data_IF_638201970091
#
_entry.id   IF_638201970091
#
_cell.length_a   1.000
_cell.length_b   1.000
_cell.length_c   1.000
_cell.angle_alpha   90.00
_cell.angle_beta   90.00
_cell.angle_gamma   90.00
#
_symmetry.space_group_name_H-M   'P 1'
#
loop_
_entity.id
_entity.type
_entity.pdbx_description
1 polymer ?
#
# COMPACT_ATOMS: atom_id res chain seq x y z
N UNK A 1 -15.69 7.96 -20.52
CA UNK A 1 -14.64 8.40 -19.65
C UNK A 1 -13.33 8.63 -20.92
N UNK A 2 -12.49 10.10 -20.60
CA UNK A 2 -11.66 10.62 -21.45
C UNK A 2 -10.52 9.91 -20.91
N UNK A 3 -9.59 9.25 -22.11
CA UNK A 3 -8.16 8.51 -22.09
C UNK A 3 -7.35 9.38 -21.77
N UNK A 4 -7.34 10.47 -22.24
CA UNK A 4 -6.45 11.86 -21.87
C UNK A 4 -6.13 12.29 -20.46
N UNK A 5 -4.80 12.59 -20.34
CA UNK A 5 -4.97 13.00 -19.17
C UNK A 5 -4.84 14.61 -18.72
N UNK A 6 -5.60 15.18 -17.81
CA UNK A 6 -5.61 16.42 -17.63
C UNK A 6 -3.92 17.29 -18.01
N UNK A 7 -3.80 18.44 -18.50
CA UNK A 7 -2.05 19.13 -18.56
C UNK A 7 -1.61 19.49 -17.80
N UNK A 8 -2.44 19.56 -16.21
CA UNK A 8 -1.81 18.85 -15.10
C UNK A 8 -1.44 17.82 -14.54
N UNK A 9 -1.76 17.09 -14.98
CA UNK A 9 -1.17 15.51 -14.73
C UNK A 9 -0.41 15.66 -15.33
N UNK A 10 -0.07 15.86 -16.81
CA UNK A 10 0.88 15.26 -18.29
C UNK A 10 2.04 16.10 -17.49
N UNK A 11 2.05 17.05 -16.36
CA UNK A 11 2.87 17.94 -16.26
C UNK A 11 3.61 17.44 -15.34
N UNK A 12 2.86 16.75 -13.90
CA UNK A 12 3.47 15.81 -13.35
C UNK A 12 4.04 14.80 -13.65
N UNK A 13 3.74 14.28 -14.65
CA UNK A 13 4.42 12.96 -14.67
C UNK A 13 5.59 13.34 -15.54
N UNK A 14 5.66 14.28 -16.39
CA UNK A 14 6.59 15.23 -17.07
C UNK A 14 8.23 15.32 -15.53
N UNK A 15 7.49 15.64 -14.88
CA UNK A 15 8.37 16.12 -13.59
C UNK A 15 8.90 15.33 -12.68
N UNK A 16 7.62 14.26 -12.74
CA UNK A 16 7.98 13.39 -11.41
C UNK A 16 9.04 12.18 -12.60
N UNK A 17 9.13 12.09 -13.96
CA UNK A 17 9.68 11.26 -14.83
C UNK A 17 10.81 11.70 -14.87
N UNK A 18 11.21 12.58 -14.58
CA UNK A 18 12.75 13.72 -14.92
C UNK A 18 13.07 13.43 -13.64
N UNK A 19 12.74 13.11 -12.25
CA UNK A 19 13.21 12.81 -11.16
C UNK A 19 13.67 11.92 -10.84
N UNK A 20 12.45 10.78 -11.57
CA UNK A 20 12.83 9.28 -11.15
C UNK A 20 14.28 9.04 -12.32
N UNK A 21 14.06 9.65 -13.28
CA UNK A 21 15.78 9.68 -14.19
C UNK A 21 16.83 9.98 -13.49
N UNK A 22 17.10 11.56 -13.24
CA UNK A 22 18.43 12.23 -12.00
C UNK A 22 18.25 11.69 -11.13
N UNK A 23 17.51 11.12 -9.88
CA UNK A 23 17.41 10.99 -8.43
C UNK A 23 17.30 9.48 -8.18
N UNK A 24 16.16 8.84 -8.98
CA UNK A 24 15.98 7.67 -8.08
C UNK A 24 16.31 6.65 -8.30
N UNK A 25 17.07 6.11 -10.02
CA UNK A 25 16.91 4.89 -10.50
C UNK A 25 19.08 5.34 -10.35
N UNK A 26 19.64 6.15 -10.00
CA UNK A 26 20.96 6.45 -9.78
C UNK A 26 21.63 6.13 -8.24
N UNK A 27 20.37 6.27 -7.54
CA UNK A 27 20.56 6.09 -5.91
C UNK A 27 20.35 4.90 -5.81
N UNK A 28 19.56 3.60 -6.71
CA UNK A 28 19.62 2.09 -6.19
C UNK A 28 20.92 1.85 -5.81
N UNK A 29 21.78 1.84 -6.55
CA UNK A 29 23.22 1.18 -5.75
C UNK A 29 23.32 1.66 -4.27
N UNK A 30 23.24 2.91 -4.23
CA UNK A 30 23.54 3.61 -3.13
C UNK A 30 22.46 3.23 -1.57
N UNK A 31 21.16 2.82 -2.23
CA UNK A 31 20.44 2.43 -1.47
C UNK A 31 20.64 1.28 -0.48
N UNK A 32 21.22 -0.31 -1.73
CA UNK A 32 21.35 -1.44 -1.49
C UNK A 32 22.52 -1.52 -0.68
N UNK A 33 23.58 -0.41 -0.93
CA UNK A 33 24.87 -0.69 -0.54
C UNK A 33 24.88 0.39 1.34
N UNK A 34 23.82 0.51 1.41
CA UNK A 34 23.21 1.54 2.83
C UNK A 34 22.74 0.53 3.69
N UNK A 35 21.60 -0.41 3.18
CA UNK A 35 21.02 -1.36 3.77
C UNK A 35 22.14 -2.60 4.45
N UNK A 36 23.01 -3.08 3.22
CA UNK A 36 24.10 -3.53 3.33
C UNK A 36 25.35 -3.13 4.85
N UNK A 37 25.59 -1.89 4.63
CA UNK A 37 26.57 -1.58 5.50
C UNK A 37 25.45 -1.75 6.84
N UNK A 38 24.49 -1.02 7.25
CA UNK A 38 23.83 -0.90 8.78
C UNK A 38 23.57 -1.99 9.10
N UNK A 39 23.22 -3.60 8.03
CA UNK A 39 23.27 -4.53 8.34
C UNK A 39 24.59 -5.43 9.46
N UNK A 40 25.92 -5.10 8.41
CA UNK A 40 26.81 -5.28 8.52
C UNK A 40 27.48 -4.76 10.52
N UNK A 41 26.95 -3.35 10.41
CA UNK A 41 26.84 -2.43 11.61
C UNK A 41 26.34 -2.79 12.91
N UNK A 42 25.26 -4.20 12.31
CA UNK A 42 24.18 -4.53 13.55
C UNK A 42 23.20 -3.26 13.62
N UNK A 43 22.71 -2.31 13.00
CA UNK A 43 21.79 -1.31 12.71
C UNK A 43 21.11 -1.45 11.76
N UNK A 44 20.45 -2.50 11.18
CA UNK A 44 19.63 -2.63 10.08
C UNK A 44 18.38 -1.76 9.80
N UNK A 45 17.62 -1.70 11.21
CA UNK A 45 16.50 -1.15 11.43
C UNK A 45 16.88 0.43 11.28
N UNK A 46 18.26 0.84 11.21
CA UNK A 46 18.20 2.91 10.67
C UNK A 46 17.89 2.97 9.61
N UNK A 47 16.90 3.95 9.73
CA UNK A 47 16.11 4.94 8.30
C UNK A 47 17.53 5.11 8.05
N UNK A 48 17.17 5.12 6.30
CA UNK A 48 17.92 5.05 5.25
C UNK A 48 18.23 6.56 4.64
N UNK A 49 19.48 7.32 5.16
CA UNK A 49 20.16 8.24 4.36
C UNK A 49 19.61 8.93 2.95
N UNK A 50 20.04 7.54 2.03
CA UNK A 50 19.61 7.86 0.95
C UNK A 50 18.46 8.23 0.53
N UNK A 51 17.33 7.98 1.18
CA UNK A 51 15.80 8.16 1.21
C UNK A 51 15.65 9.65 1.73
N UNK A 52 16.22 9.83 2.86
CA UNK A 52 16.08 10.90 3.81
C UNK A 52 16.77 12.44 2.91
N UNK A 53 17.48 11.98 1.80
CA UNK A 53 18.35 12.65 1.33
C UNK A 53 17.46 13.51 -0.58
N UNK A 54 16.14 12.84 -0.22
CA UNK A 54 15.99 12.50 -1.55
C UNK A 54 14.52 13.27 -1.40
N UNK A 55 14.02 13.12 0.10
CA UNK A 55 12.61 13.80 0.49
C UNK A 55 12.80 14.82 0.49
N UNK A 56 13.70 16.27 0.76
CA UNK A 56 13.63 17.61 0.36
C UNK A 56 13.80 18.04 -0.86
N UNK A 57 14.58 17.28 -1.94
CA UNK A 57 14.51 17.54 -3.34
C UNK A 57 12.85 16.85 -4.21
N UNK A 58 12.28 16.43 -3.75
CA UNK A 58 11.00 16.12 -4.27
C UNK A 58 10.22 16.95 -3.42
N UNK A 59 10.11 17.58 -2.34
CA UNK A 59 9.30 19.20 -1.62
C UNK A 59 9.53 19.80 -2.51
N UNK A 60 10.98 20.33 -2.15
CA UNK A 60 11.33 21.52 -3.50
C UNK A 60 10.64 21.71 -5.30
N UNK A 61 11.13 19.99 -5.85
CA UNK A 61 10.35 19.77 -7.05
C UNK A 61 9.03 19.65 -6.58
N UNK A 62 7.87 20.54 -5.82
CA UNK A 62 6.65 20.42 -5.62
C UNK A 62 5.71 18.73 -6.17
N UNK A 63 6.76 17.66 -5.90
CA UNK A 63 6.70 16.39 -5.51
C UNK A 63 5.63 15.70 -4.54
N UNK A 64 5.53 16.22 -3.60
CA UNK A 64 4.68 16.05 -2.60
C UNK A 64 3.45 15.93 -1.74
N UNK A 65 3.20 14.57 -1.17
CA UNK A 65 2.01 14.36 -0.82
C UNK A 65 0.65 14.26 -2.31
N UNK A 66 1.18 13.75 -2.89
CA UNK A 66 0.34 13.83 -4.47
C UNK A 66 -0.72 13.02 -4.34
N UNK A 67 -1.04 11.76 -3.09
CA UNK A 67 -1.92 11.06 -2.90
C UNK A 67 -3.02 11.71 -2.07
N UNK A 68 -2.76 12.81 -1.95
CA UNK A 68 -3.36 13.15 -1.02
C UNK A 68 -5.42 13.68 -1.54
N UNK A 69 -6.24 13.02 -1.67
CA UNK A 69 -7.63 13.62 -2.29
C UNK A 69 -8.07 15.06 -1.86
N UNK A 70 -8.63 15.94 -2.72
CA UNK A 70 -9.03 17.47 -2.05
C UNK A 70 -10.12 16.94 -1.19
N UNK A 71 -11.07 16.08 -1.12
CA UNK A 71 -11.99 16.13 0.24
C UNK A 71 -10.88 15.78 1.62
N UNK A 72 -10.32 14.82 1.17
CA UNK A 72 -9.44 14.33 2.75
C UNK A 72 -8.36 15.76 3.09
N UNK A 73 -7.91 16.29 1.82
CA UNK A 73 -6.95 17.90 2.45
C UNK A 73 -7.98 18.70 2.43
N UNK A 74 -8.92 19.47 2.37
CA UNK A 74 -10.10 20.18 2.65
C UNK A 74 -10.70 19.68 4.18
N UNK A 75 -10.62 18.12 4.54
CA UNK A 75 -11.22 17.71 5.66
C UNK A 75 -9.70 17.54 6.85
N UNK A 76 -8.93 18.03 6.22
CA UNK A 76 -7.64 17.99 6.88
C UNK A 76 -7.23 19.58 7.53
N UNK A 77 -7.59 20.62 6.71
CA UNK A 77 -6.80 21.86 6.72
C UNK A 77 -5.73 21.76 6.26
N UNK A 78 -4.89 21.19 5.93
CA UNK A 78 -4.21 20.85 4.85
C UNK A 78 -3.92 21.03 3.21
N UNK A 79 -3.71 21.76 2.61
CA UNK A 79 -3.40 21.70 1.03
C UNK A 79 -2.72 20.38 0.55
N UNK A 80 -3.76 19.78 -0.26
CA UNK A 80 -2.82 18.83 -1.03
C UNK A 80 -2.65 18.75 -2.58
N UNK A 81 -1.87 17.83 -3.65
CA UNK A 81 -1.78 18.38 -4.57
C UNK A 81 -3.11 18.66 -5.49
N UNK A 82 -3.95 18.57 -4.92
CA UNK A 82 -5.44 18.87 -5.38
C UNK A 82 -5.65 17.70 -6.83
N UNK A 83 -5.06 16.47 -6.55
CA UNK A 83 -5.76 15.65 -7.58
C UNK A 83 -6.58 14.56 -7.33
N UNK A 84 -7.57 14.15 -8.42
CA UNK A 84 -8.73 13.15 -8.58
C UNK A 84 -7.65 11.76 -8.39
N UNK A 85 -8.41 10.75 -7.67
CA UNK A 85 -7.45 9.42 -8.11
C UNK A 85 -7.23 9.15 -9.22
N UNK A 86 -7.78 9.47 -10.06
CA UNK A 86 -7.83 9.00 -11.89
C UNK A 86 -6.38 10.24 -12.20
N UNK A 87 -5.95 11.10 -11.29
CA UNK A 87 -5.31 12.16 -12.13
C UNK A 87 -4.20 11.12 -11.12
N UNK A 88 -4.18 11.24 -9.73
CA UNK A 88 -3.29 10.70 -9.22
C UNK A 88 -2.68 8.93 -9.55
N UNK A 89 -3.35 8.33 -10.14
CA UNK A 89 -3.24 6.86 -10.99
C UNK A 89 -1.62 6.72 -12.17
N UNK A 90 -1.31 7.30 -12.56
CA UNK A 90 -0.07 7.35 -14.00
C UNK A 90 0.91 7.90 -12.71
N UNK A 91 0.89 8.85 -11.75
CA UNK A 91 2.11 9.05 -10.93
C UNK A 91 2.25 8.15 -9.68
N UNK A 92 1.54 7.40 -9.51
CA UNK A 92 1.45 6.20 -8.41
C UNK A 92 2.24 5.02 -9.39
N UNK A 93 1.91 5.04 -10.77
CA UNK A 93 2.33 3.87 -11.73
C UNK A 93 3.58 4.54 -11.87
N UNK A 94 4.29 5.35 -11.95
CA UNK A 94 6.08 6.40 -12.06
C UNK A 94 6.46 5.96 -11.03
N UNK A 95 6.00 5.94 -9.67
CA UNK A 95 6.66 5.99 -8.26
C UNK A 95 6.47 4.15 -8.03
N UNK A 96 5.62 3.23 -9.02
CA UNK A 96 6.09 2.18 -8.68
C UNK A 96 6.75 1.23 -9.15
N UNK A 97 7.91 1.95 -10.08
CA UNK A 97 8.54 0.93 -10.44
C UNK A 97 9.97 0.87 -9.95
N UNK A 98 10.45 1.70 -8.59
CA UNK A 98 10.84 1.45 -7.96
C UNK A 98 10.17 1.35 -6.37
N UNK A 99 10.64 -0.06 -5.85
CA UNK A 99 9.66 -0.21 -4.46
C UNK A 99 9.51 1.07 -3.53
N UNK A 100 10.71 1.65 -3.07
CA UNK A 100 10.71 2.17 -2.47
C UNK A 100 10.74 3.79 -2.67
N UNK A 101 10.76 3.95 -3.58
CA UNK A 101 10.41 5.09 -4.23
C UNK A 101 9.47 6.31 -3.83
N UNK A 102 8.37 5.37 -3.54
CA UNK A 102 7.18 5.95 -3.07
C UNK A 102 7.30 7.05 -1.82
N UNK A 103 8.36 6.35 -1.00
CA UNK A 103 8.65 7.31 0.67
C UNK A 103 9.35 8.67 0.23
N UNK A 104 9.87 8.71 -0.58
CA UNK A 104 10.63 9.84 -1.23
C UNK A 104 9.67 11.04 -1.54
N UNK A 105 8.28 10.33 -2.23
CA UNK A 105 7.28 11.51 -2.48
C UNK A 105 5.78 11.63 -1.01
N UNK A 106 6.42 10.71 0.08
CA UNK A 106 5.63 10.82 1.10
C UNK A 106 4.21 10.10 0.51
N UNK A 107 4.49 9.08 -0.27
CA UNK A 107 3.19 8.88 -1.14
C UNK A 107 3.34 6.70 -0.89
N UNK A 108 4.07 6.51 0.36
CA UNK A 108 3.86 5.04 0.17
C UNK A 108 2.82 5.11 1.28
N UNK A 109 2.64 3.33 1.61
CA UNK A 109 1.59 2.87 2.58
C UNK A 109 2.35 2.20 4.09
N UNK A 110 2.09 2.14 4.79
CA UNK A 110 0.58 2.58 5.30
C UNK A 110 0.14 4.13 5.44
N UNK A 111 1.00 4.80 5.52
CA UNK A 111 1.42 6.42 5.88
C UNK A 111 -0.03 7.13 4.76
N UNK A 112 -0.36 6.86 3.25
CA UNK A 112 -0.98 7.44 2.93
C UNK A 112 -2.34 6.89 3.33
N UNK A 113 -2.81 5.93 3.46
CA UNK A 113 -4.18 5.08 4.53
C UNK A 113 -4.10 5.97 5.54
N UNK A 114 -3.19 5.97 6.74
CA UNK A 114 -3.44 6.33 7.78
C UNK A 114 -3.49 7.98 7.87
N UNK A 115 -2.87 8.41 6.84
CA UNK A 115 -3.34 10.33 7.29
C UNK A 115 -4.51 10.19 6.51
N UNK A 116 -5.12 10.01 6.02
CA UNK A 116 -6.59 9.91 5.01
C UNK A 116 -7.57 9.66 6.09
N UNK A 117 -7.03 8.69 7.11
CA UNK A 117 -8.11 7.91 8.00
C UNK A 117 -8.11 9.10 9.24
N UNK A 118 -6.85 9.50 9.77
CA UNK A 118 -6.84 10.80 10.52
C UNK A 118 -7.60 12.00 9.84
N UNK A 119 -7.55 12.34 8.75
CA UNK A 119 -7.62 13.58 8.07
C UNK A 119 -9.19 13.38 8.02
N UNK A 120 -10.08 12.13 7.88
CA UNK A 120 -11.26 12.01 7.76
C UNK A 120 -12.03 12.21 9.00
N UNK A 121 -11.16 11.13 9.87
CA UNK A 121 -12.42 10.42 11.29
C UNK A 121 -11.77 11.15 12.72
N UNK A 122 -10.33 11.81 12.25
CA UNK A 122 -9.60 11.94 13.55
C UNK A 122 -10.00 13.87 14.01
N UNK A 123 -10.16 13.62 15.42
CA UNK A 123 -10.37 14.95 15.93
C UNK A 123 -9.43 16.01 15.74
N UNK A 124 -9.45 17.38 15.82
CA UNK A 124 -8.93 18.13 15.62
C UNK A 124 -7.17 18.35 16.52
N UNK A 125 -7.44 17.39 17.60
CA UNK A 125 -6.43 17.36 18.41
C UNK A 125 -5.41 15.87 18.16
N UNK A 126 -6.01 15.36 17.41
CA UNK A 126 -5.18 14.09 16.62
C UNK A 126 -4.57 14.74 14.98
N UNK A 127 -4.99 15.37 14.26
CA UNK A 127 -4.72 15.63 13.08
C UNK A 127 -4.02 16.62 14.24
N UNK A 128 -3.44 17.70 14.54
CA UNK A 128 -3.14 18.83 14.79
C UNK A 128 -1.43 17.87 15.33
N UNK A 129 -1.76 16.67 15.96
CA UNK A 129 -0.46 15.68 17.14
C UNK A 129 0.05 14.92 16.07
N UNK A 130 -1.24 14.30 15.08
CA UNK A 130 -0.39 12.97 13.96
C UNK A 130 -0.85 13.06 12.90
N UNK A 131 -1.93 13.80 12.13
CA UNK A 131 -1.37 14.19 10.89
C UNK A 131 -0.77 15.01 10.69
N UNK A 132 -0.70 16.45 10.95
CA UNK A 132 0.51 17.57 10.46
C UNK A 132 2.02 16.87 10.57
N UNK A 133 2.12 16.50 11.78
CA UNK A 133 3.91 15.25 11.46
C UNK A 133 4.05 14.44 10.24
N UNK A 134 2.60 13.86 9.87
CA UNK A 134 3.17 12.69 8.96
C UNK A 134 2.91 13.39 7.58
N UNK A 135 1.94 14.26 7.42
CA UNK A 135 2.73 14.94 6.23
C UNK A 135 3.43 16.30 6.26
N UNK A 136 3.95 16.09 6.67
CA UNK A 136 5.32 16.98 6.93
C UNK A 136 6.84 15.73 6.81
N UNK A 137 6.36 14.99 6.82
CA UNK A 137 7.41 13.35 6.48
C UNK A 137 8.12 13.59 7.76
N UNK A 138 8.04 13.99 8.99
CA UNK A 138 9.07 13.77 10.33
C UNK A 138 8.86 12.60 10.85
N UNK A 139 7.40 12.31 11.04
CA UNK A 139 7.51 10.56 11.09
C UNK A 139 6.54 9.91 10.51
N UNK A 140 6.58 8.39 11.05
CA UNK A 140 6.09 7.53 10.05
C UNK A 140 4.85 6.47 10.92
N UNK A 141 4.08 5.75 10.59
CA UNK A 141 2.68 5.62 11.02
C UNK A 141 2.19 3.65 10.89
N UNK A 142 1.78 2.93 11.85
CA UNK A 142 1.74 1.56 11.50
C UNK A 142 0.18 1.82 11.57
N UNK A 143 -0.82 0.47 10.72
CA UNK A 143 -1.74 0.49 10.77
C UNK A 143 -1.92 -1.40 11.08
N UNK A 144 -2.68 -1.76 12.63
CA UNK A 144 -2.54 -2.95 13.33
C UNK A 144 -3.86 -3.31 13.37
N UNK A 145 -4.32 -4.12 12.44
CA UNK A 145 -5.53 -4.62 11.86
C UNK A 145 -5.64 -6.33 12.13
N UNK A 146 -4.32 -6.50 11.18
CA UNK A 146 -4.80 -8.68 11.10
C UNK A 146 -3.83 -8.69 12.67
N UNK A 147 -4.78 -10.23 12.75
CA UNK A 147 -4.31 -11.02 14.14
C UNK A 147 -3.92 -12.57 13.20
N UNK A 148 -2.49 -12.94 14.41
CA UNK A 148 -2.27 -14.20 14.09
C UNK A 148 -3.40 -15.41 14.21
N UNK A 149 -4.30 -15.30 14.83
CA UNK A 149 -5.12 -16.59 15.93
C UNK A 149 -6.55 -17.02 14.95
N UNK A 150 -7.16 -15.62 13.88
CA UNK A 150 -8.20 -15.71 13.68
C UNK A 150 -8.27 -15.66 12.23
N UNK A 151 -8.69 -15.86 10.85
CA UNK A 151 -8.92 -15.29 9.41
C UNK A 151 -9.76 -13.85 9.92
N UNK A 152 -8.23 -12.99 9.69
CA UNK A 152 -8.57 -11.46 9.62
C UNK A 152 -8.97 -10.44 8.43
N UNK A 153 -9.25 -11.82 7.54
CA UNK A 153 -10.11 -10.99 6.17
C UNK A 153 -11.60 -11.17 6.55
N UNK A 154 -11.85 -11.86 7.37
CA UNK A 154 -13.46 -11.20 7.55
C UNK A 154 -12.92 -10.38 9.02
N UNK A 155 -13.03 -9.07 8.93
CA UNK A 155 -12.70 -8.25 9.96
C UNK A 155 -13.67 -8.22 11.09
N UNK A 156 -15.06 -8.91 11.04
CA UNK A 156 -15.68 -9.67 11.86
C UNK A 156 -14.91 -10.63 13.47
N UNK A 157 -14.70 -11.06 12.83
CA UNK A 157 -13.41 -12.49 13.43
C UNK A 157 -12.47 -11.79 14.50
N UNK A 158 -11.73 -10.25 14.05
CA UNK A 158 -10.69 -9.75 14.96
C UNK A 158 -10.93 -9.47 16.65
N UNK A 159 -10.46 -10.16 17.44
CA UNK A 159 -10.52 -10.33 18.63
C UNK A 159 -10.08 -9.56 20.20
N UNK A 160 -8.70 -8.56 19.26
CA UNK A 160 -8.32 -7.92 20.04
C UNK A 160 -9.79 -7.04 21.27
N UNK A 161 -9.33 -6.80 22.11
CA UNK A 161 -10.17 -6.01 22.92
C UNK A 161 -9.59 -4.34 23.19
N UNK A 162 -10.75 -3.95 23.56
CA UNK A 162 -10.94 -1.90 23.32
C UNK A 162 -11.76 -2.06 24.13
N UNK A 163 -11.29 -1.63 25.75
CA UNK A 163 -12.44 -1.60 26.91
C UNK A 163 -12.32 -0.49 27.28
N UNK A 164 -13.47 0.53 27.75
CA UNK A 164 -13.37 1.59 28.21
C UNK A 164 -13.32 1.45 29.82
N UNK A 165 -12.64 2.17 30.43
CA UNK A 165 -12.28 2.19 31.36
C UNK A 165 -12.01 3.40 32.34
N UNK A 166 -13.28 4.28 32.66
CA UNK A 166 -13.12 5.74 32.54
C UNK A 166 -13.06 6.95 32.08
N UNK A 167 -11.94 7.44 31.34
CA UNK A 167 -11.66 8.79 30.59
C UNK A 167 -10.68 7.99 29.72
N UNK A 168 -10.45 6.40 29.81
CA UNK A 168 -9.27 5.90 28.80
C UNK A 168 -10.03 4.53 28.11
N UNK A 169 -9.45 4.02 27.27
CA UNK A 169 -9.38 2.74 26.85
C UNK A 169 -7.93 1.68 26.95
N UNK A 170 -8.74 0.47 27.55
CA UNK A 170 -7.49 -0.54 27.88
C UNK A 170 -7.42 -1.34 26.72
N UNK A 171 -6.46 -1.80 25.85
CA UNK A 171 -6.08 -2.46 24.53
C UNK A 171 -5.53 -3.41 25.18
N UNK A 172 -5.73 -4.73 24.78
CA UNK A 172 -5.71 -6.09 25.23
C UNK A 172 -5.99 -6.92 23.33
N UNK A 173 -4.89 -7.79 23.24
CA UNK A 173 -4.50 -8.59 21.83
C UNK A 173 -3.26 -8.55 21.10
N UNK A 174 -3.32 -9.69 20.54
CA UNK A 174 -2.36 -9.41 19.49
C UNK A 174 -2.12 -9.15 17.95
N UNK A 175 -1.36 -8.26 17.26
CA UNK A 175 -1.40 -8.26 15.92
C UNK A 175 -0.02 -8.67 15.29
N UNK A 176 -0.49 -8.57 13.95
CA UNK A 176 0.67 -9.09 13.10
C UNK A 176 0.28 -8.58 11.55
N UNK A 177 1.56 -8.68 11.03
CA UNK A 177 0.96 -8.03 9.41
C UNK A 177 1.55 -6.64 9.65
N UNK A 178 1.67 -5.67 10.87
CA UNK A 178 1.50 -4.41 11.31
C UNK A 178 2.98 -3.53 10.18
N UNK A 179 2.60 -3.42 9.22
CA UNK A 179 3.90 -3.03 8.22
C UNK A 179 4.11 -1.40 8.92
N UNK A 180 5.40 -0.98 8.81
CA UNK A 180 5.97 0.23 9.25
C UNK A 180 6.16 0.09 10.47
N UNK A 181 5.64 -0.86 11.43
CA UNK A 181 5.71 -0.41 13.13
C UNK A 181 7.33 -0.96 13.10
N UNK A 182 7.84 -1.61 12.65
CA UNK A 182 9.29 -1.66 13.10
C UNK A 182 10.33 -0.42 12.35
N UNK A 183 9.47 0.24 11.76
CA UNK A 183 10.37 2.13 11.43
C UNK A 183 10.54 2.45 12.84
N UNK A 184 11.83 3.07 12.80
CA UNK A 184 12.23 3.85 14.32
C UNK A 184 11.16 5.27 14.27
N UNK A 185 11.18 5.65 13.05
CA UNK A 185 10.16 7.14 13.08
C UNK A 185 8.76 6.38 13.34
N UNK A 186 8.32 5.54 13.10
CA UNK A 186 7.17 5.30 13.40
C UNK A 186 6.75 5.23 15.40
N UNK A 187 5.59 6.49 15.34
CA UNK A 187 4.85 7.37 16.28
C UNK A 187 3.37 7.18 16.62
N UNK A 188 3.24 6.08 15.42
CA UNK A 188 1.49 6.37 16.09
C UNK A 188 0.95 4.88 15.45
N UNK A 189 0.35 4.15 15.92
CA UNK A 189 -0.51 2.67 15.37
C UNK A 189 -2.25 3.75 15.63
N UNK A 190 -2.67 3.12 14.38
CA UNK A 190 -4.27 3.19 14.59
C UNK A 190 -4.38 1.49 14.10
N UNK A 191 -4.73 1.11 15.43
CA UNK A 191 -5.54 -0.24 16.02
C UNK A 191 -6.70 -0.36 15.80
N UNK A 192 -7.48 -1.85 15.18
CA UNK A 192 -8.97 -2.15 15.21
C UNK A 192 -8.71 -3.30 16.57
N UNK A 193 -9.73 -2.97 17.06
CA UNK A 193 -10.55 -4.04 18.07
C UNK A 193 -12.05 -4.28 18.53
N UNK A 194 -12.54 -4.98 19.05
CA UNK A 194 -13.55 -4.93 19.52
C UNK A 194 -13.77 -4.29 20.82
N UNK A 195 -14.56 -3.18 20.66
CA UNK A 195 -15.47 -2.29 21.86
C UNK A 195 -16.52 -2.65 22.52
N UNK A 196 -17.36 -3.56 21.47
CA UNK A 196 -18.87 -4.06 22.07
C UNK A 196 -18.97 -4.96 21.47
N UNK A 197 -18.65 -6.86 22.07
CA UNK A 197 -18.89 -8.01 21.14
C UNK A 197 -20.40 -8.33 20.95
N UNK A 198 -21.64 -7.72 21.98
CA UNK A 198 -22.83 -7.98 21.88
C UNK A 198 -23.30 -7.07 21.09
N UNK A 199 -22.37 -6.27 20.22
CA UNK A 199 -23.15 -5.28 19.26
C UNK A 199 -23.66 -5.87 18.08
N UNK A 200 -24.45 -5.50 16.81
CA UNK A 200 -24.43 -6.02 15.60
C UNK A 200 -23.22 -6.48 15.09
N UNK A 201 -22.99 -7.24 14.28
CA UNK A 201 -22.14 -7.59 13.70
C UNK A 201 -21.06 -6.91 13.01
N UNK A 202 -21.24 -5.99 12.84
CA UNK A 202 -20.59 -5.01 11.55
C UNK A 202 -20.65 -3.51 13.05
N UNK A 203 -20.98 -3.88 13.74
CA UNK A 203 -20.54 -2.23 15.01
C UNK A 203 -20.15 -2.84 15.89
N UNK A 204 -19.44 -3.99 16.20
CA UNK A 204 -18.34 -4.77 17.04
C UNK A 204 -17.27 -3.81 17.05
N UNK A 205 -16.49 -3.12 16.08
CA UNK A 205 -15.33 -3.13 15.98
C UNK A 205 -14.86 -1.26 15.70
N UNK A 206 -13.87 -0.75 16.72
CA UNK A 206 -13.94 0.51 16.91
C UNK A 206 -12.10 0.71 16.39
N UNK A 207 -11.92 1.90 15.78
CA UNK A 207 -10.31 2.39 15.34
C UNK A 207 -9.54 3.13 16.32
N UNK A 208 -8.60 3.06 17.05
CA UNK A 208 -8.05 3.65 18.00
C UNK A 208 -6.77 4.11 18.10
N UNK A 209 -6.22 5.51 18.19
CA UNK A 209 -4.75 5.94 18.03
C UNK A 209 -4.17 5.23 19.06
N UNK A 210 -3.24 4.27 18.86
CA UNK A 210 -2.36 4.34 20.00
C UNK A 210 -0.65 4.59 19.55
N UNK A 211 -0.08 5.93 20.64
CA UNK A 211 1.00 6.46 20.50
C UNK A 211 1.82 5.01 20.38
N UNK A 212 3.14 5.37 19.66
CA UNK A 212 4.65 4.47 20.08
C UNK A 212 4.85 4.91 21.18
N UNK A 213 5.47 3.97 21.52
CA UNK A 213 6.03 3.40 23.63
C UNK A 213 4.93 4.03 24.61
N UNK A 214 3.87 3.73 24.18
CA UNK A 214 3.01 3.47 24.92
C UNK A 214 3.09 2.21 25.95
N UNK A 215 3.16 2.19 27.86
CA UNK A 215 3.30 1.29 28.18
C UNK A 215 2.59 -0.36 28.12
N UNK A 216 3.10 -1.17 27.99
CA UNK A 216 2.62 -2.25 27.02
C UNK A 216 2.38 -2.43 25.68
N UNK A 217 2.59 -1.67 24.51
CA UNK A 217 2.73 -1.80 23.57
C UNK A 217 4.26 -2.45 23.10
N UNK A 218 4.33 -3.46 22.85
CA UNK A 218 5.68 -4.42 22.43
C UNK A 218 5.67 -4.46 21.11
N UNK A 219 6.91 -4.99 20.05
CA UNK A 219 6.92 -4.61 18.70
C UNK A 219 7.85 -6.01 19.00
N UNK A 220 7.09 -7.58 19.01
CA UNK A 220 7.33 -8.57 19.08
C UNK A 220 8.99 -8.83 18.14
N UNK A 221 8.66 -8.75 17.16
CA UNK A 221 9.25 -9.33 15.90
C UNK A 221 9.21 -8.92 14.75
N UNK A 222 10.24 -9.05 13.54
CA UNK A 222 9.80 -8.99 12.29
C UNK A 222 9.39 -10.45 11.30
N UNK A 223 8.80 -10.01 10.79
CA UNK A 223 8.29 -11.10 9.45
C UNK A 223 9.13 -11.07 8.29
N UNK A 224 9.43 -12.37 8.21
CA UNK A 224 10.31 -12.56 7.02
C UNK A 224 9.65 -13.06 6.04
N UNK A 225 9.17 -12.25 4.84
CA UNK A 225 8.72 -12.60 3.46
C UNK A 225 9.19 -13.18 2.69
N UNK A 226 9.89 -14.38 2.19
CA UNK A 226 10.48 -15.29 1.27
C UNK A 226 11.75 -14.65 1.73
N UNK A 227 12.39 -14.42 2.65
CA UNK A 227 13.91 -13.91 3.07
C UNK A 227 14.12 -12.77 3.45
N UNK A 228 13.02 -11.30 3.11
CA UNK A 228 13.00 -10.29 3.14
C UNK A 228 12.54 -9.63 4.67
N UNK A 229 12.85 -8.77 5.02
CA UNK A 229 12.47 -8.24 6.34
C UNK A 229 11.62 -6.80 6.22
N UNK A 230 11.83 -6.58 4.78
CA UNK A 230 11.69 -4.78 4.31
C UNK A 230 12.29 -4.00 5.60
N UNK A 231 13.38 -4.19 6.23
CA UNK A 231 13.79 -3.03 6.59
C UNK A 231 14.07 -2.23 6.46
N UNK A 232 13.87 -0.32 6.46
CA UNK A 232 13.41 -0.48 8.10
C UNK A 232 12.28 -0.31 8.11
N UNK A 233 11.08 -0.57 7.08
CA UNK A 233 10.10 -0.47 7.09
C UNK A 233 9.58 -1.91 7.85
N UNK A 234 9.42 -2.82 7.26
CA UNK A 234 9.08 -4.00 7.94
C UNK A 234 7.62 -4.70 8.51
N UNK A 235 7.29 -5.60 8.48
CA UNK A 235 6.42 -6.32 8.77
C UNK A 235 6.23 -6.69 10.09
N UNK A 236 5.45 -6.15 11.08
CA UNK A 236 5.91 -6.66 12.63
C UNK A 236 4.57 -7.21 12.97
N UNK A 237 4.97 -8.31 14.26
CA UNK A 237 4.28 -8.77 14.86
C UNK A 237 4.45 -7.86 16.16
N UNK A 238 3.03 -7.59 16.88
CA UNK A 238 2.98 -6.30 18.11
C UNK A 238 1.78 -7.04 18.91
N UNK A 239 2.35 -6.92 20.50
CA UNK A 239 1.26 -6.95 20.95
C UNK A 239 1.48 -5.95 22.06
N UNK A 240 -0.05 -5.89 22.64
CA UNK A 240 -0.94 -5.31 23.51
C UNK A 240 -1.16 -6.12 24.67
N UNK A 241 -0.60 -5.53 26.07
CA UNK A 241 -0.86 -5.90 27.16
C UNK A 241 -1.07 -5.04 28.13
N UNK A 242 -2.59 -4.55 28.13
CA UNK A 242 -3.14 -3.33 29.00
C UNK A 242 -2.95 -2.07 28.74
N UNK A 243 -2.58 -1.63 27.16
CA UNK A 243 -1.90 -0.75 26.51
C UNK A 243 -3.03 0.24 26.83
N UNK A 244 -2.51 1.80 27.61
CA UNK A 244 -3.82 2.48 27.94
C UNK A 244 -3.88 3.77 27.04
N UNK A 245 -5.06 4.20 26.46
CA UNK A 245 -4.97 5.38 25.69
C UNK A 245 -5.54 6.00 26.17
N UNK A 246 -6.19 7.69 26.18
CA UNK A 246 -7.45 8.54 26.58
C UNK A 246 -8.38 8.25 25.78
N UNK A 247 -9.52 8.20 25.75
CA UNK A 247 -10.92 8.15 25.12
C UNK A 247 -10.95 8.74 24.18
N UNK A 248 -10.34 10.22 24.24
CA UNK A 248 -10.24 11.01 22.73
C UNK A 248 -9.37 10.56 21.63
N UNK A 249 -8.88 9.26 21.96
CA UNK A 249 -7.91 8.90 20.66
C UNK A 249 -8.77 7.94 19.74
N UNK A 250 -10.60 7.73 20.12
CA UNK A 250 -11.29 7.01 19.09
C UNK A 250 -11.20 7.65 18.03
N UNK A 251 -11.21 7.08 17.13
CA UNK A 251 -11.81 7.59 15.87
C UNK A 251 -12.95 7.43 15.33
N UNK A 252 -13.70 8.40 14.74
CA UNK A 252 -15.36 8.65 14.92
C UNK A 252 -16.29 8.09 15.43
N UNK A 253 -15.80 7.71 17.02
CA UNK A 253 -16.71 6.47 17.65
C UNK A 253 -16.25 5.57 17.87
N UNK A 254 -17.24 4.83 19.18
CA UNK A 254 -17.14 3.23 19.21
C UNK A 254 -18.33 2.51 17.85
N UNK A 255 -17.86 1.70 17.85
CA UNK A 255 -18.39 0.73 16.61
C UNK A 255 -18.23 1.26 14.98
N UNK A 256 -17.77 2.18 15.13
CA UNK A 256 -17.85 2.94 13.95
C UNK A 256 -16.26 2.14 13.15
N UNK A 257 -15.34 1.36 13.74
CA UNK A 257 -14.25 0.23 13.30
C UNK A 257 -14.32 -0.20 11.22
N UNK A 258 -15.20 -0.45 11.15
CA UNK A 258 -15.60 -1.65 10.17
C UNK A 258 -15.79 -0.18 8.82
N UNK A 259 -16.73 0.23 8.71
CA UNK A 259 -16.77 1.76 8.06
C UNK A 259 -15.36 2.43 7.67
N UNK A 260 -14.69 2.63 8.99
CA UNK A 260 -13.01 3.43 8.83
C UNK A 260 -12.28 2.25 8.14
N UNK A 261 -12.53 1.21 7.96
CA UNK A 261 -11.68 -0.14 7.72
C UNK A 261 -12.16 0.18 5.80
N UNK A 262 -13.46 0.11 5.87
CA UNK A 262 -13.87 0.25 4.67
C UNK A 262 -13.65 1.81 3.66
N UNK A 263 -13.89 2.45 4.37
CA UNK A 263 -13.26 3.80 3.97
C UNK A 263 -11.74 3.97 3.46
N UNK A 264 -10.59 3.51 4.43
CA UNK A 264 -9.32 3.60 4.32
C UNK A 264 -8.83 2.74 3.04
N UNK A 265 -9.40 1.35 2.96
CA UNK A 265 -9.13 0.02 2.12
C UNK A 265 -9.36 0.62 0.57
N UNK A 266 -10.38 1.23 0.40
CA UNK A 266 -10.91 1.33 -1.04
C UNK A 266 -9.64 2.49 -1.88
N UNK A 267 -8.99 3.37 -1.35
CA UNK A 267 -8.32 4.02 -1.97
C UNK A 267 -6.66 3.17 -1.81
N UNK A 268 -6.53 2.69 -0.65
CA UNK A 268 -5.39 1.95 -0.78
C UNK A 268 -5.29 0.76 -0.99
N UNK A 269 -6.26 0.21 -1.82
CA UNK A 269 -6.42 -1.05 -3.18
C UNK A 269 -5.86 -0.27 -4.46
N UNK A 270 -6.56 0.67 -4.70
CA UNK A 270 -6.12 1.43 -6.04
C UNK A 270 -4.98 1.64 -5.71
N UNK A 271 -4.16 2.62 -5.14
CA UNK A 271 -2.68 3.07 -5.24
C UNK A 271 -2.06 2.11 -4.96
N UNK A 272 -2.25 0.31 -4.36
CA UNK A 272 -1.25 -0.56 -4.57
C UNK A 272 -1.65 -1.51 -5.99
N UNK A 273 -2.73 -0.86 -6.66
CA UNK A 273 -2.30 -1.59 -8.17
C UNK A 273 -1.71 -0.68 -8.59
N UNK A 274 -2.27 0.65 -9.10
CA UNK A 274 -1.35 1.45 -9.69
C UNK A 274 0.23 1.29 -9.64
N UNK A 275 0.71 1.05 -8.68
CA UNK A 275 2.62 1.05 -8.06
C UNK A 275 2.56 -0.42 -8.71
N UNK A 276 2.37 -1.54 -8.79
CA UNK A 276 2.43 -2.93 -9.19
C UNK A 276 2.25 -2.61 -10.63
N UNK A 277 1.20 -2.02 -11.23
CA UNK A 277 1.21 -1.90 -12.87
C UNK A 277 3.10 -1.31 -12.91
N UNK A 278 3.00 0.21 -12.38
CA UNK A 278 4.57 0.48 -12.35
C UNK A 278 6.05 -0.39 -12.21
N UNK A 279 5.29 -1.49 -11.28
CA UNK A 279 6.43 -2.47 -11.26
C UNK A 279 6.76 -3.59 -12.23
N UNK A 280 5.34 -3.97 -13.08
CA UNK A 280 5.08 -4.59 -14.24
C UNK A 280 6.09 -3.95 -15.18
N UNK A 281 5.60 -3.20 -15.39
CA UNK A 281 6.22 -2.18 -16.68
C UNK A 281 7.96 -2.51 -16.66
N UNK A 282 8.20 -1.88 -14.92
CA UNK A 282 9.86 -2.10 -14.95
C UNK A 282 10.11 -3.18 -15.25
N UNK A 283 9.76 -4.37 -14.92
CA UNK A 283 9.96 -5.85 -15.30
C UNK A 283 10.03 -6.14 -16.76
N UNK A 284 9.20 -5.63 -17.86
CA UNK A 284 8.64 -5.90 -19.09
C UNK A 284 10.02 -5.15 -19.72
N UNK A 285 10.24 -4.07 -19.50
CA UNK A 285 11.62 -3.09 -18.91
C UNK A 285 12.94 -4.00 -19.40
N UNK A 286 12.81 -4.67 -18.49
CA UNK A 286 13.90 -5.07 -18.19
C UNK A 286 14.58 -6.51 -19.00
N UNK A 287 13.08 -7.42 -19.07
CA UNK A 287 12.77 -8.44 -19.80
C UNK A 287 13.53 -8.26 -21.07
N UNK A 288 13.08 -7.11 -21.89
CA UNK A 288 13.75 -6.09 -22.95
C UNK A 288 14.64 -6.12 -23.25
N UNK A 289 15.11 -5.49 -22.59
CA UNK A 289 16.86 -5.17 -22.32
C UNK A 289 17.48 -6.28 -22.67
N UNK A 290 17.57 -7.06 -21.62
CA UNK A 290 18.04 -8.91 -21.27
C UNK A 290 18.30 -9.57 -22.37
N UNK A 291 17.31 -9.50 -23.02
CA UNK A 291 16.09 -10.34 -24.35
C UNK A 291 17.18 -9.96 -25.52
N UNK A 292 17.52 -8.44 -25.20
CA UNK A 292 17.57 -7.81 -26.84
C UNK A 292 18.93 -8.08 -26.62
N UNK A 293 20.20 -8.48 -25.51
CA UNK A 293 21.67 -8.11 -25.42
C UNK A 293 22.07 -9.48 -25.23
N UNK A 294 20.77 -10.67 -24.76
CA UNK A 294 21.81 -11.89 -24.30
C UNK A 294 21.48 -12.85 -25.42
N UNK A 295 22.78 -13.64 -25.98
CA UNK A 295 23.17 -14.56 -26.58
C UNK A 295 23.06 -15.88 -26.58
N UNK A 296 22.03 -16.14 -27.10
CA UNK A 296 22.03 -18.01 -26.56
C UNK A 296 21.75 -19.03 -27.90
N UNK A 297 22.10 -19.59 -28.39
CA UNK A 297 22.17 -20.50 -29.55
C UNK A 297 22.31 -19.75 -30.87
N UNK A 298 23.52 -19.12 -30.93
CA UNK A 298 24.15 -18.47 -31.83
C UNK A 298 23.18 -16.60 -31.95
N UNK A 299 22.10 -16.66 -31.29
CA UNK A 299 21.11 -15.26 -31.86
C UNK A 299 20.92 -14.91 -30.32
N UNK A 300 20.04 -13.23 -30.31
CA UNK A 300 19.88 -12.78 -29.27
C UNK A 300 18.35 -13.42 -28.47
N UNK A 301 18.21 -13.58 -27.31
CA UNK A 301 17.22 -15.04 -26.68
C UNK A 301 15.83 -13.71 -27.23
N UNK A 302 15.36 -12.03 -27.74
CA UNK A 302 14.44 -11.80 -28.02
C UNK A 302 14.11 -12.13 -29.27
N UNK A 303 14.90 -13.38 -29.95
CA UNK A 303 14.87 -14.19 -31.68
C UNK A 303 14.02 -15.28 -31.15
N UNK A 304 13.79 -15.80 -29.93
CA UNK A 304 13.19 -17.44 -29.71
C UNK A 304 11.28 -16.82 -29.89
N UNK A 305 10.95 -17.58 -30.16
CA UNK A 305 9.47 -17.08 -30.29
C UNK A 305 8.73 -17.26 -28.88
N UNK A 306 9.32 -18.03 -28.26
CA UNK A 306 8.54 -18.12 -26.90
C UNK A 306 8.95 -16.36 -26.12
N UNK A 307 10.53 -15.72 -26.21
CA UNK A 307 10.47 -14.66 -25.36
C UNK A 307 9.46 -13.81 -26.19
N UNK A 308 9.40 -13.44 -27.68
CA UNK A 308 8.35 -13.03 -27.90
C UNK A 308 7.09 -12.34 -27.58
N UNK A 309 6.26 -13.97 -27.91
CA UNK A 309 5.40 -14.44 -26.86
C UNK A 309 4.83 -13.59 -25.62
N UNK A 310 5.50 -13.91 -24.69
CA UNK A 310 5.80 -13.70 -23.13
C UNK A 310 6.01 -11.85 -23.41
N UNK A 311 6.78 -11.37 -24.13
CA UNK A 311 6.77 -10.27 -24.19
C UNK A 311 5.30 -9.17 -24.92
N UNK A 312 4.71 -10.00 -25.45
CA UNK A 312 3.67 -9.24 -26.15
C UNK A 312 2.54 -9.46 -25.03
N UNK A 313 2.29 -11.03 -24.84
CA UNK A 313 1.84 -11.25 -23.68
C UNK A 313 1.67 -10.09 -22.14
N UNK A 314 2.82 -9.78 -22.03
CA UNK A 314 3.09 -9.08 -20.46
C UNK A 314 2.20 -7.51 -21.26
N UNK A 315 2.55 -6.76 -22.24
CA UNK A 315 2.19 -5.56 -22.84
C UNK A 315 1.00 -5.44 -22.71
N UNK A 316 0.13 -6.56 -23.42
CA UNK A 316 -0.84 -6.64 -22.97
C UNK A 316 -2.06 -7.03 -21.86
N UNK A 317 -1.36 -7.84 -21.10
CA UNK A 317 -1.89 -8.04 -19.98
C UNK A 317 -1.78 -6.65 -18.88
N UNK A 318 -0.87 -5.72 -18.89
CA UNK A 318 -0.34 -4.52 -18.24
C UNK A 318 -1.21 -3.44 -18.58
N UNK A 319 -1.45 -3.36 -20.14
CA UNK A 319 -2.43 -2.44 -20.52
C UNK A 319 -3.83 -2.67 -20.12
N UNK A 320 -4.66 -3.97 -20.42
CA UNK A 320 -5.79 -4.31 -19.71
C UNK A 320 -5.91 -4.33 -17.94
N UNK A 321 -4.54 -4.16 -17.21
CA UNK A 321 -4.93 -4.18 -15.56
C UNK A 321 -4.83 -2.82 -15.15
N UNK A 322 -4.27 -1.40 -15.87
CA UNK A 322 -4.16 -0.10 -16.35
C UNK A 322 -5.45 0.32 -16.58
N UNK A 323 -5.78 -0.04 -17.62
CA UNK A 323 -7.56 0.51 -18.00
C UNK A 323 -8.38 0.06 -16.96
N UNK A 324 -8.37 -1.08 -16.09
CA UNK A 324 -8.88 -1.21 -15.55
C UNK A 324 -9.35 -0.81 -14.13
N UNK A 325 -7.90 -0.57 -14.07
CA UNK A 325 -7.55 0.42 -12.19
C UNK A 325 -7.60 1.91 -12.42
N UNK A 326 -7.97 2.60 -13.75
CA UNK A 326 -8.31 3.97 -14.15
C UNK A 326 -9.56 4.05 -14.21
N UNK A 327 -10.02 2.73 -14.50
CA UNK A 327 -11.73 2.79 -14.18
C UNK A 327 -12.21 2.82 -12.78
N UNK A 328 -11.47 2.35 -11.99
CA UNK A 328 -12.04 1.63 -10.84
C UNK A 328 -11.55 3.59 -10.41
N UNK A 329 -9.88 4.00 -10.35
CA UNK A 329 -10.41 5.17 -10.20
C UNK A 329 -11.03 6.82 -10.54
N UNK A 330 -11.35 6.39 -11.39
CA UNK A 330 -12.65 7.38 -12.25
C UNK A 330 -14.10 7.04 -11.26
N UNK A 331 -14.28 5.93 -11.21
CA UNK A 331 -15.68 5.56 -10.50
C UNK A 331 -15.53 5.71 -8.81
N UNK A 332 -14.53 5.90 -8.56
CA UNK A 332 -14.19 6.04 -6.90
C UNK A 332 -14.10 7.57 -6.65
N UNK A 333 -13.72 8.52 -7.65
CA UNK A 333 -14.01 10.17 -7.77
C UNK A 333 -15.03 10.73 -8.24
N UNK A 334 -16.56 9.20 -9.13
CA UNK A 334 -17.42 10.27 -9.37
C UNK A 334 -18.43 9.55 -8.31
N UNK A 335 -18.25 8.63 -7.50
CA UNK A 335 -19.64 8.12 -6.81
C UNK A 335 -18.74 7.41 -5.63
N UNK A 336 -17.34 7.77 -5.06
CA UNK A 336 -17.02 7.09 -3.69
C UNK A 336 -16.94 5.40 -4.20
N UNK A 337 -16.60 5.06 -2.50
CA UNK A 337 -16.01 3.90 -2.77
C UNK A 337 -16.88 2.82 -2.83
N UNK A 338 -18.00 3.10 -2.28
CA UNK A 338 -19.40 2.04 -2.27
C UNK A 338 -19.67 1.65 -3.87
N UNK A 339 -19.66 3.17 -4.42
CA UNK A 339 -20.23 3.12 -6.14
C UNK A 339 -18.64 2.24 -6.77
N UNK A 340 -17.44 2.42 -6.55
CA UNK A 340 -16.61 1.31 -7.19
C UNK A 340 -16.06 0.41 -6.62
N UNK A 341 -16.89 -0.07 -5.89
CA UNK A 341 -16.43 -1.14 -4.96
C UNK A 341 -16.34 -2.70 -5.72
N UNK A 342 -17.04 -2.67 -6.72
CA UNK A 342 -16.51 -4.11 -7.55
C UNK A 342 -15.49 -3.85 -8.71
N UNK A 343 -15.24 -2.90 -9.22
CA UNK A 343 -14.13 -2.01 -10.35
C UNK A 343 -13.11 -2.47 -9.12
N UNK A 344 -13.03 -2.11 -7.92
CA UNK A 344 -11.98 -2.00 -6.76
C UNK A 344 -11.63 -3.49 -6.20
N UNK A 345 -12.27 -4.41 -6.33
CA UNK A 345 -12.20 -5.91 -6.35
C UNK A 345 -11.48 -6.62 -7.31
N UNK A 346 -12.11 -6.14 -8.61
CA UNK A 346 -11.74 -6.84 -9.99
C UNK A 346 -10.63 -6.70 -9.96
N UNK A 347 -9.86 -5.25 -9.85
CA UNK A 347 -8.19 -4.60 -10.02
C UNK A 347 -7.55 -5.33 -9.09
N UNK A 348 -8.33 -5.71 -7.30
CA UNK A 348 -7.27 -6.33 -6.79
C UNK A 348 -6.88 -8.02 -7.05
N UNK A 349 -7.52 -8.89 -8.03
CA UNK A 349 -7.84 -9.89 -7.94
C UNK A 349 -7.04 -10.03 -9.79
N UNK A 350 -6.79 -8.52 -10.51
CA UNK A 350 -6.10 -8.56 -11.77
C UNK A 350 -4.95 -8.06 -11.70
N UNK A 351 -4.18 -6.70 -10.95
CA UNK A 351 -3.17 -6.25 -11.10
C UNK A 351 -2.15 -7.04 -10.35
N UNK A 352 -2.31 -7.57 -9.24
CA UNK A 352 -1.34 -8.56 -8.48
C UNK A 352 -1.14 -9.92 -9.37
N UNK A 353 -1.99 -10.27 -9.50
CA UNK A 353 -1.93 -11.44 -10.81
C UNK A 353 -0.88 -11.23 -11.82
N UNK A 354 -1.47 -10.26 -12.68
CA UNK A 354 -0.56 -9.55 -13.80
C UNK A 354 1.16 -9.43 -13.70
N UNK A 355 1.28 -8.72 -12.21
CA UNK A 355 1.99 -7.92 -12.11
C UNK A 355 3.38 -9.62 -11.92
N UNK A 356 2.63 -10.20 -10.98
CA UNK A 356 3.85 -11.77 -11.10
C UNK A 356 3.62 -12.27 -11.84
N UNK A 357 3.01 -12.61 -12.76
CA UNK A 357 3.49 -12.98 -13.83
C UNK A 357 4.10 -12.60 -14.92
N UNK A 358 4.38 -11.64 -15.19
CA UNK A 358 5.08 -10.36 -16.06
C UNK A 358 6.34 -10.13 -15.16
N UNK A 359 6.82 -10.11 -13.58
CA UNK A 359 8.26 -10.46 -13.30
C UNK A 359 9.08 -11.74 -13.39
N UNK A 360 8.18 -12.96 -13.11
CA UNK A 360 8.45 -14.17 -13.74
C UNK A 360 9.36 -14.37 -14.41
N UNK A 361 7.87 -14.07 -16.12
CA UNK A 361 8.72 -13.81 -17.44
C UNK A 361 9.83 -13.04 -17.30
N UNK A 362 10.18 -12.17 -16.60
CA UNK A 362 11.36 -11.51 -16.78
C UNK A 362 12.07 -12.02 -16.02
N UNK A 363 12.20 -12.89 -15.27
CA UNK A 363 13.46 -13.65 -14.20
C UNK A 363 14.05 -14.78 -14.73
N UNK A 364 12.54 -15.30 -15.49
CA UNK A 364 13.02 -16.53 -16.71
C UNK A 364 13.95 -15.96 -17.66
N UNK A 365 13.86 -14.64 -18.38
CA UNK A 365 14.92 -14.28 -19.35
C UNK A 365 15.88 -13.67 -18.87
N UNK A 366 16.13 -13.12 -17.27
CA UNK A 366 17.47 -13.16 -16.71
C UNK A 366 18.29 -14.68 -16.51
N UNK A 367 17.36 -15.41 -16.52
CA UNK A 367 17.85 -16.93 -16.23
C UNK A 367 18.48 -16.77 -14.29
N UNK A 368 20.05 -17.15 -13.71
CA UNK A 368 20.08 -17.27 -12.36
C UNK A 368 20.10 -15.87 -12.22
N UNK A 369 20.70 -14.82 -13.13
CA UNK A 369 20.64 -13.38 -12.61
C UNK A 369 19.54 -12.90 -11.89
N UNK A 370 17.98 -13.28 -12.51
CA UNK A 370 16.43 -13.29 -12.31
C UNK A 370 16.25 -13.40 -10.86
N UNK A 371 16.78 -14.25 -9.92
CA UNK A 371 16.69 -15.05 -8.86
C UNK A 371 17.83 -14.52 -7.53
N UNK A 372 18.77 -13.32 -8.36
CA UNK A 372 19.85 -13.17 -7.03
C UNK A 372 19.30 -11.39 -7.22
N UNK A 373 20.31 -10.89 -5.91
CA UNK A 373 20.34 -9.25 -5.70
C UNK A 373 21.32 -8.52 -7.18
N UNK A 374 21.27 -9.12 -8.04
CA UNK A 374 21.76 -8.25 -9.06
C UNK A 374 21.15 -7.62 -10.33
N UNK A 375 19.75 -8.16 -9.93
CA UNK A 375 18.61 -7.74 -10.47
C UNK A 375 17.54 -7.42 -9.63
N UNK A 376 16.68 -6.08 -9.74
CA UNK A 376 14.82 -6.04 -8.50
C UNK A 376 14.40 -7.08 -8.81
N UNK A 377 14.35 -8.32 -9.71
CA UNK A 377 13.33 -8.63 -9.81
C UNK A 377 13.00 -10.02 -8.89
N UNK A 378 13.58 -10.58 -8.45
CA UNK A 378 13.31 -11.43 -7.18
C UNK A 378 12.48 -10.74 -6.10
N UNK A 379 13.26 -9.67 -5.54
CA UNK A 379 12.24 -8.81 -4.53
C UNK A 379 10.76 -7.86 -4.99
N UNK A 380 10.55 -7.89 -6.58
CA UNK A 380 9.58 -7.35 -6.95
C UNK A 380 8.43 -8.37 -6.84
N UNK A 381 9.32 -9.58 -7.39
CA UNK A 381 7.85 -10.59 -7.38
C UNK A 381 7.58 -11.00 -6.23
N UNK A 382 8.33 -10.74 -4.84
CA UNK A 382 8.02 -11.06 -3.40
C UNK A 382 7.26 -9.90 -3.32
N UNK A 383 7.27 -8.74 -3.50
CA UNK A 383 6.32 -7.79 -3.37
C UNK A 383 4.94 -8.16 -3.70
N UNK A 384 4.89 -8.60 -5.66
CA UNK A 384 3.61 -8.71 -5.96
C UNK A 384 3.19 -9.89 -5.62
N UNK A 385 4.11 -10.74 -4.52
CA UNK A 385 3.10 -11.84 -4.52
C UNK A 385 2.08 -11.15 -3.30
N UNK A 386 2.88 -10.57 -2.51
CA UNK A 386 2.34 -10.52 -0.99
C UNK A 386 1.04 -9.38 -1.26
N UNK A 387 0.89 -8.62 -2.30
CA UNK A 387 -0.22 -7.76 -2.47
C UNK A 387 -1.57 -8.55 -3.17
N UNK A 388 -1.21 -10.13 -2.82
CA UNK A 388 -2.34 -10.88 -3.23
C UNK A 388 -3.13 -10.90 -2.31
N UNK A 389 -2.39 -10.82 -1.08
CA UNK A 389 -3.11 -10.25 0.32
C UNK A 389 -3.20 -9.85 0.98
N UNK A 390 -2.68 -8.52 1.03
CA UNK A 390 -2.67 -7.29 1.53
C UNK A 390 -3.95 -6.80 0.74
N UNK A 391 -4.90 -6.15 1.99
CA UNK A 391 -5.98 -5.73 1.86
C UNK A 391 -6.72 -5.97 0.99
N UNK A 392 -6.63 -7.49 1.76
CA UNK A 392 -7.63 -8.82 1.50
C UNK A 392 -7.25 -9.58 0.42
N UNK A 393 -7.50 -10.84 0.92
CA UNK A 393 -7.07 -11.95 -0.64
C UNK A 393 -7.78 -11.65 -1.49
N UNK A 394 -7.02 -12.34 -2.37
CA UNK A 394 -8.06 -12.75 -3.94
C UNK A 394 -8.95 -13.62 -4.26
N UNK A 395 -9.34 -14.34 -2.90
CA UNK A 395 -10.65 -14.95 -2.73
C UNK A 395 -11.62 -14.19 -1.96
N UNK A 396 -11.62 -12.99 -1.27
CA UNK A 396 -12.41 -12.42 -0.56
C UNK A 396 -13.19 -11.77 -2.16
N UNK A 397 -12.05 -11.02 -2.59
CA UNK A 397 -12.53 -10.10 -3.68
C UNK A 397 -12.97 -11.09 -5.27
N UNK A 398 -12.84 -11.97 -5.07
CA UNK A 398 -13.48 -13.03 -6.15
C UNK A 398 -14.35 -13.14 -5.80
N UNK A 399 -15.07 -13.44 -4.26
CA UNK A 399 -16.37 -13.76 -3.60
C UNK A 399 -17.37 -12.30 -3.97
N UNK A 400 -16.34 -11.11 -3.64
CA UNK A 400 -17.62 -9.94 -3.60
C UNK A 400 -17.95 -9.77 -5.02
N UNK A 401 -17.30 -10.12 -5.95
CA UNK A 401 -17.51 -9.99 -7.79
C UNK A 401 -18.61 -10.87 -8.10
N UNK A 402 -18.10 -12.43 -7.81
CA UNK A 402 -19.37 -13.77 -7.89
C UNK A 402 -20.63 -13.30 -7.10
N UNK A 403 -20.83 -12.59 -5.95
CA UNK A 403 -21.86 -12.43 -5.52
C UNK A 403 -22.42 -11.26 -6.37
N UNK A 404 -21.91 -9.96 -6.50
CA UNK A 404 -22.41 -9.08 -7.40
C UNK A 404 -22.94 -9.44 -8.58
N UNK A 405 -22.36 -10.69 -9.29
CA UNK A 405 -22.46 -11.18 -10.54
C UNK A 405 -23.72 -11.78 -10.88
N UNK A 406 -24.04 -12.68 -9.78
CA UNK A 406 -24.86 -13.55 -8.70
C UNK A 406 -26.30 -13.13 -8.19
N UNK A 407 -26.23 -11.82 -8.22
CA UNK A 407 -27.16 -10.98 -7.18
C UNK A 407 -28.46 -10.34 -8.16
N UNK A 408 -27.50 -10.32 -9.73
CA UNK A 408 -28.08 -9.45 -11.11
C UNK A 408 -29.51 -10.78 -11.29
N UNK A 409 -29.39 -12.18 -10.60
CA UNK A 409 -30.16 -12.92 -11.42
C UNK A 409 -30.71 -13.81 -9.91
N UNK A 410 -30.49 -13.16 -9.11
CA UNK A 410 -31.55 -14.14 -7.49
C UNK A 410 -32.71 -13.31 -7.37
N UNK A 411 -34.03 -14.07 -7.82
CA UNK A 411 -35.08 -13.24 -7.29
C UNK A 411 -35.25 -12.60 -5.56
N UNK A 412 -35.26 -11.80 -5.78
CA UNK A 412 -35.84 -10.87 -4.74
C UNK A 412 -36.81 -11.83 -4.13
N UNK A 413 -36.61 -12.93 -2.66
CA UNK A 413 -37.64 -13.76 -2.29
C UNK A 413 -38.50 -12.68 -1.95
N UNK A 414 -39.86 -12.22 -2.00
CA UNK A 414 -41.12 -11.39 -1.62
C UNK A 414 -41.37 -11.92 0.11
N UNK A 415 -40.82 -11.04 1.15
CA UNK A 415 -41.07 -10.65 2.36
C UNK A 415 -42.63 -11.37 2.69
N UNK A 416 -42.39 -12.24 3.11
CA UNK A 416 -43.75 -13.32 3.95
C UNK A 416 -44.60 -12.31 4.52
#
# INVERSE_FOLDING_TARGET
>A
MDFDYSPKTKDLQDRLQAFMEEHIYPAEGAYHAEIAANTAAGKRWTPLQTIENLKPKAQAAGLWNLFLPVDSAAASGYDGAGLTNQEYAPLAEIMGRVMWSSEVFNCSAPDTGNMETIARYGSESNKARWLKPLLEGKIRSAFAMTEPEVASSDATNIQTRIERQGDDYVINGRKWWTSGAGDPRCAVFITMGKTNPDAPRHSQQSMIIVPAGTAGLTVVRALNVMGYDDAPHGHMEVLFANVRVPAGNILLGEGRGFEIAQGRLGPGRIHHCMRLIGLAERALELMCKRASLRVAFGKPIAAQTVTQERIAEARCKIDMARLLTLKAAWMMDIGGNKFAKNEIAMIKVVAPSMACQVIDWAMQAHGGGGMCDDFPLAYSYVNARTLRFADGPDEVHRNSIAKAELGKYMVKAKPA
#
